data_IF_062858717665
#
_entry.id   IF_062858717665
#
_cell.length_a   1.000
_cell.length_b   1.000
_cell.length_c   1.000
_cell.angle_alpha   90.00
_cell.angle_beta   90.00
_cell.angle_gamma   90.00
#
_symmetry.space_group_name_H-M   'P 1'
#
loop_
_entity.id
_entity.type
_entity.pdbx_description
1 polymer ?
#
# COMPACT_ATOMS: atom_id res chain seq x y z
N UNK A 1 135.56 -30.36 -192.52
CA UNK A 1 134.64 -30.00 -191.75
C UNK A 1 133.83 -30.16 -191.13
N UNK A 2 132.94 -30.81 -191.99
CA UNK A 2 131.98 -31.87 -192.03
C UNK A 2 131.99 -33.26 -190.05
N UNK A 3 133.06 -33.89 -189.40
CA UNK A 3 133.16 -34.61 -188.69
C UNK A 3 132.97 -33.98 -187.23
N UNK A 4 133.54 -32.85 -187.30
CA UNK A 4 132.86 -32.16 -185.88
C UNK A 4 132.01 -31.67 -185.31
N UNK A 5 131.06 -31.37 -186.12
CA UNK A 5 129.45 -31.28 -185.78
C UNK A 5 128.55 -32.67 -185.15
N UNK A 6 129.07 -33.45 -185.67
CA UNK A 6 128.25 -34.66 -185.63
C UNK A 6 128.66 -35.51 -183.99
N UNK A 7 129.85 -35.01 -183.48
CA UNK A 7 129.93 -35.51 -182.21
C UNK A 7 129.28 -34.33 -181.07
N UNK A 8 129.22 -33.41 -181.14
CA UNK A 8 128.69 -32.56 -180.42
C UNK A 8 127.08 -32.58 -180.20
N UNK A 9 126.62 -32.62 -181.17
CA UNK A 9 125.41 -33.33 -181.59
C UNK A 9 124.70 -34.45 -180.48
N UNK A 10 125.97 -35.74 -180.58
CA UNK A 10 125.71 -36.93 -180.08
C UNK A 10 125.96 -36.64 -178.30
N UNK A 11 127.11 -35.93 -177.92
CA UNK A 11 127.24 -35.74 -176.68
C UNK A 11 125.52 -34.67 -175.98
N UNK A 12 125.10 -33.68 -176.70
CA UNK A 12 124.42 -33.03 -176.50
C UNK A 12 122.80 -34.28 -176.08
N UNK A 13 122.85 -35.43 -176.84
CA UNK A 13 121.51 -36.03 -176.90
C UNK A 13 122.02 -36.95 -175.88
N UNK A 14 123.31 -37.09 -175.47
CA UNK A 14 123.58 -38.30 -174.15
C UNK A 14 123.23 -37.17 -172.76
N UNK A 15 123.54 -36.33 -172.12
CA UNK A 15 123.47 -34.97 -171.26
C UNK A 15 122.11 -34.66 -171.20
N UNK A 16 121.51 -34.72 -172.43
CA UNK A 16 119.54 -34.82 -172.61
C UNK A 16 118.63 -35.51 -171.62
N UNK A 17 119.46 -36.97 -172.15
CA UNK A 17 118.79 -38.30 -171.93
C UNK A 17 118.44 -38.56 -170.40
N UNK A 18 120.26 -38.17 -169.76
CA UNK A 18 120.33 -38.21 -167.88
C UNK A 18 119.52 -36.94 -167.31
N UNK A 19 119.03 -35.46 -168.16
CA UNK A 19 118.44 -34.74 -167.27
C UNK A 19 117.40 -35.40 -167.74
N UNK A 20 116.19 -35.64 -168.78
CA UNK A 20 115.04 -36.76 -168.72
C UNK A 20 114.55 -37.68 -167.22
N UNK A 21 116.06 -38.51 -167.31
CA UNK A 21 115.94 -39.44 -166.61
C UNK A 21 115.82 -39.22 -165.19
N UNK A 22 116.85 -38.08 -164.91
CA UNK A 22 116.95 -37.79 -163.41
C UNK A 22 115.46 -36.77 -162.95
N UNK A 23 114.63 -36.11 -164.34
CA UNK A 23 113.56 -35.47 -164.16
C UNK A 23 112.62 -36.18 -164.27
N UNK A 24 112.70 -37.80 -164.63
CA UNK A 24 111.38 -38.65 -164.42
C UNK A 24 111.33 -39.65 -163.28
N UNK A 25 112.84 -39.29 -162.95
CA UNK A 25 112.54 -40.53 -161.24
C UNK A 25 112.01 -39.05 -160.46
N UNK A 26 112.54 -37.51 -160.18
CA UNK A 26 111.80 -36.97 -159.61
C UNK A 26 110.59 -36.95 -159.82
N UNK A 27 109.75 -37.13 -161.40
CA UNK A 27 108.31 -37.04 -161.33
C UNK A 27 107.59 -37.93 -160.86
N UNK A 28 108.51 -39.30 -161.05
CA UNK A 28 107.72 -40.14 -160.12
C UNK A 28 107.46 -39.89 -158.34
N UNK A 29 108.78 -39.71 -157.79
CA UNK A 29 108.83 -39.64 -156.43
C UNK A 29 107.63 -38.40 -156.30
N UNK A 30 107.62 -37.40 -156.59
CA UNK A 30 106.03 -36.27 -156.36
C UNK A 30 105.21 -36.96 -157.15
N UNK A 31 105.02 -38.29 -158.11
CA UNK A 31 103.32 -38.65 -158.24
C UNK A 31 103.02 -39.54 -157.08
N UNK A 32 104.13 -40.26 -156.36
CA UNK A 32 103.85 -40.85 -155.31
C UNK A 32 103.79 -40.02 -153.65
N UNK A 33 104.16 -39.16 -153.53
CA UNK A 33 104.11 -37.88 -152.32
C UNK A 33 102.97 -37.46 -153.10
N UNK A 34 102.65 -37.09 -153.95
CA UNK A 34 101.24 -36.93 -154.60
C UNK A 34 100.07 -37.61 -153.80
N UNK A 35 100.10 -38.60 -154.36
CA UNK A 35 99.54 -39.85 -154.10
C UNK A 35 98.83 -40.15 -152.66
N UNK A 36 99.91 -40.11 -152.14
CA UNK A 36 100.25 -40.18 -150.40
C UNK A 36 99.22 -38.49 -149.40
N UNK A 37 99.53 -37.96 -150.10
CA UNK A 37 98.58 -36.63 -149.74
C UNK A 37 97.11 -36.36 -150.15
N UNK A 38 96.92 -37.10 -151.96
CA UNK A 38 95.68 -37.58 -152.03
C UNK A 38 95.00 -38.37 -150.49
N UNK A 39 95.73 -39.49 -150.70
CA UNK A 39 95.14 -40.66 -149.59
C UNK A 39 94.69 -40.43 -148.54
N UNK A 40 95.69 -39.30 -147.78
CA UNK A 40 95.82 -38.93 -146.29
C UNK A 40 94.47 -37.73 -146.06
N UNK A 41 94.16 -37.01 -147.24
CA UNK A 41 93.11 -35.96 -147.40
C UNK A 41 91.80 -36.56 -147.69
N UNK A 42 91.94 -38.00 -148.51
CA UNK A 42 90.51 -38.79 -148.31
C UNK A 42 89.95 -39.03 -147.60
N UNK A 43 90.77 -39.61 -146.24
CA UNK A 43 90.84 -40.21 -145.24
C UNK A 43 90.73 -38.98 -144.44
N UNK A 44 90.46 -38.05 -144.07
CA UNK A 44 90.64 -36.87 -143.55
C UNK A 44 89.08 -35.98 -144.17
N UNK A 45 88.43 -35.89 -145.59
CA UNK A 45 87.68 -36.16 -145.51
C UNK A 45 86.32 -37.23 -145.56
N UNK A 46 86.36 -38.14 -145.30
CA UNK A 46 86.02 -38.98 -144.69
C UNK A 46 85.34 -38.89 -143.44
N UNK A 47 86.31 -38.66 -142.51
CA UNK A 47 86.31 -38.12 -141.19
C UNK A 47 85.71 -37.42 -141.18
N UNK A 48 85.80 -36.38 -141.21
CA UNK A 48 85.05 -34.94 -141.48
C UNK A 48 83.83 -35.42 -141.78
N UNK A 49 83.46 -35.57 -142.97
CA UNK A 49 81.71 -36.05 -143.41
C UNK A 49 81.26 -36.76 -142.23
N UNK A 50 81.88 -37.98 -142.00
CA UNK A 50 81.60 -38.60 -140.93
C UNK A 50 80.94 -37.95 -139.34
N UNK A 51 82.00 -36.98 -139.39
CA UNK A 51 81.70 -36.09 -138.23
C UNK A 51 80.44 -35.24 -138.38
N UNK A 52 80.24 -34.80 -139.96
CA UNK A 52 78.88 -33.90 -140.21
C UNK A 52 77.87 -34.69 -140.46
N UNK A 53 77.52 -35.69 -140.43
CA UNK A 53 76.94 -36.60 -140.07
C UNK A 53 76.37 -37.08 -138.77
N UNK A 54 77.29 -36.58 -137.73
CA UNK A 54 76.90 -37.32 -136.57
C UNK A 54 76.01 -35.85 -136.51
N UNK A 55 76.84 -35.02 -136.42
CA UNK A 55 76.40 -33.68 -135.77
C UNK A 55 74.78 -33.41 -136.13
N UNK A 56 74.66 -33.61 -137.96
CA UNK A 56 73.44 -33.54 -138.59
C UNK A 56 72.25 -34.26 -137.37
N UNK A 57 72.95 -35.52 -137.47
CA UNK A 57 71.80 -36.67 -136.09
C UNK A 57 71.69 -35.91 -134.86
N UNK A 58 72.60 -35.30 -134.37
CA UNK A 58 72.36 -34.71 -133.03
C UNK A 58 71.45 -33.88 -133.21
N UNK A 59 71.81 -32.86 -133.89
CA UNK A 59 71.01 -31.77 -134.42
C UNK A 59 69.49 -31.97 -134.55
N UNK A 60 69.22 -32.93 -135.82
CA UNK A 60 68.04 -33.29 -135.98
C UNK A 60 67.07 -33.99 -134.50
N UNK A 61 67.83 -34.63 -133.44
CA UNK A 61 66.96 -35.11 -132.57
C UNK A 61 66.38 -33.64 -131.28
N UNK A 62 67.98 -33.09 -131.21
CA UNK A 62 67.77 -31.57 -130.68
C UNK A 62 66.75 -31.22 -130.79
N UNK A 63 66.52 -31.12 -132.04
CA UNK A 63 65.12 -29.89 -132.97
C UNK A 63 64.11 -30.92 -132.92
N UNK A 64 63.87 -32.04 -132.80
CA UNK A 64 62.53 -32.65 -132.50
C UNK A 64 62.44 -32.73 -130.85
N UNK A 65 63.57 -33.12 -130.00
CA UNK A 65 63.24 -32.77 -128.57
C UNK A 65 62.61 -31.14 -128.30
N UNK A 66 63.14 -30.32 -128.84
CA UNK A 66 63.11 -28.75 -128.42
C UNK A 66 61.42 -28.61 -128.98
N UNK A 67 60.80 -29.47 -130.61
CA UNK A 67 59.59 -28.98 -130.92
C UNK A 67 58.45 -30.03 -130.02
N UNK A 68 59.51 -31.11 -129.78
CA UNK A 68 58.04 -31.83 -128.38
C UNK A 68 57.86 -31.57 -126.94
N UNK A 69 59.11 -30.52 -127.20
CA UNK A 69 59.10 -29.96 -125.14
C UNK A 69 58.14 -28.65 -125.53
N UNK A 70 57.96 -27.94 -126.59
CA UNK A 70 57.38 -26.90 -127.31
C UNK A 70 56.19 -27.09 -127.12
N UNK A 71 55.58 -28.11 -127.70
CA UNK A 71 54.27 -28.25 -128.05
C UNK A 71 53.60 -29.11 -126.41
N UNK A 72 54.22 -29.52 -125.77
CA UNK A 72 54.03 -29.64 -124.41
C UNK A 72 53.86 -28.31 -123.33
N UNK A 73 54.77 -27.75 -123.52
CA UNK A 73 54.30 -26.47 -122.73
C UNK A 73 53.20 -25.79 -123.82
N UNK A 74 52.80 -25.52 -125.22
CA UNK A 74 51.81 -25.47 -125.50
C UNK A 74 50.60 -25.42 -124.94
N UNK A 75 50.21 -26.88 -124.97
CA UNK A 75 49.38 -27.98 -124.34
C UNK A 75 48.86 -27.29 -123.33
N UNK A 76 50.14 -27.03 -122.26
CA UNK A 76 49.72 -27.14 -120.75
C UNK A 76 49.22 -25.33 -120.55
N UNK A 77 49.76 -24.62 -121.66
CA UNK A 77 49.15 -23.17 -121.62
C UNK A 77 48.15 -22.91 -121.68
N UNK A 78 47.26 -23.79 -123.05
CA UNK A 78 45.84 -24.05 -123.60
C UNK A 78 44.76 -24.68 -121.99
N UNK A 79 45.71 -25.67 -121.71
CA UNK A 79 44.69 -26.21 -120.52
C UNK A 79 44.62 -24.94 -119.05
N UNK A 80 45.88 -24.23 -119.15
CA UNK A 80 45.84 -22.91 -117.85
C UNK A 80 44.71 -21.93 -118.39
N UNK A 81 44.71 -22.02 -119.78
CA UNK A 81 43.82 -20.91 -120.72
C UNK A 81 42.29 -21.04 -120.62
N UNK A 82 41.88 -22.23 -120.45
CA UNK A 82 41.07 -22.58 -120.37
C UNK A 82 40.25 -22.82 -118.72
N UNK A 83 41.19 -23.31 -117.79
CA UNK A 83 41.14 -22.84 -116.44
C UNK A 83 40.77 -21.31 -116.01
N UNK A 84 41.35 -20.75 -116.50
CA UNK A 84 41.01 -19.15 -116.49
C UNK A 84 40.57 -18.54 -117.29
N UNK A 85 39.35 -18.89 -117.93
CA UNK A 85 38.43 -19.01 -119.05
C UNK A 85 38.85 -17.15 -119.72
N UNK A 86 40.46 -17.62 -120.29
CA UNK A 86 40.72 -16.77 -121.33
C UNK A 86 40.35 -17.03 -122.75
N UNK A 87 39.53 -16.01 -123.30
CA UNK A 87 39.12 -16.36 -124.60
C UNK A 87 40.50 -15.74 -125.78
N UNK A 88 40.90 -16.91 -125.97
CA UNK A 88 41.97 -17.28 -127.23
C UNK A 88 40.82 -17.05 -129.08
N UNK A 89 40.86 -15.79 -129.57
CA UNK A 89 40.61 -16.15 -130.98
C UNK A 89 41.90 -16.97 -131.44
N UNK A 90 40.76 -17.42 -132.70
CA UNK A 90 41.19 -18.96 -133.24
C UNK A 90 42.34 -18.72 -133.86
N UNK A 91 43.20 -17.52 -133.66
CA UNK A 91 44.55 -17.62 -134.15
C UNK A 91 45.80 -16.89 -132.99
N UNK A 92 45.57 -16.78 -132.00
CA UNK A 92 46.85 -16.84 -131.09
C UNK A 92 46.92 -17.68 -129.87
N UNK A 93 47.79 -18.28 -130.14
CA UNK A 93 47.67 -18.93 -128.83
C UNK A 93 48.28 -18.55 -127.54
N UNK A 94 48.06 -19.10 -126.21
CA UNK A 94 48.20 -18.11 -125.10
C UNK A 94 49.81 -18.33 -124.72
N UNK A 95 49.86 -16.83 -124.65
CA UNK A 95 51.49 -17.28 -124.32
C UNK A 95 51.54 -16.96 -122.46
N UNK A 96 52.60 -17.63 -121.54
CA UNK A 96 52.65 -17.58 -120.18
C UNK A 96 52.82 -16.21 -119.51
N UNK A 97 52.90 -15.18 -120.39
CA UNK A 97 52.53 -13.63 -119.46
C UNK A 97 51.27 -13.91 -119.85
N UNK A 98 50.27 -13.97 -120.49
CA UNK A 98 49.47 -13.47 -120.52
C UNK A 98 48.36 -14.31 -119.18
N UNK A 99 48.84 -15.83 -119.07
CA UNK A 99 48.30 -16.14 -118.35
C UNK A 99 48.77 -16.13 -117.10
N UNK A 100 49.67 -15.70 -116.50
CA UNK A 100 50.59 -15.01 -115.40
C UNK A 100 49.81 -13.92 -114.83
N UNK A 101 49.67 -12.99 -116.08
CA UNK A 101 49.01 -12.06 -115.80
C UNK A 101 47.54 -12.31 -115.44
N UNK A 102 46.40 -12.61 -116.02
CA UNK A 102 45.50 -13.74 -115.63
C UNK A 102 44.96 -14.05 -114.29
N UNK A 103 45.89 -15.09 -114.29
CA UNK A 103 45.97 -15.24 -112.66
C UNK A 103 46.31 -14.44 -111.65
N UNK A 104 47.39 -13.56 -111.54
CA UNK A 104 47.28 -12.56 -110.98
C UNK A 104 46.58 -11.54 -110.61
N UNK A 105 45.48 -11.41 -111.81
CA UNK A 105 44.31 -10.30 -112.05
C UNK A 105 43.03 -11.05 -110.45
N UNK A 106 43.12 -13.05 -111.21
CA UNK A 106 42.33 -13.37 -110.39
C UNK A 106 42.29 -13.65 -108.93
N UNK A 107 43.89 -13.86 -109.13
CA UNK A 107 44.24 -14.01 -107.49
C UNK A 107 44.03 -12.52 -106.27
N UNK A 108 44.52 -11.72 -107.05
CA UNK A 108 43.76 -10.04 -106.77
C UNK A 108 42.75 -9.79 -106.34
N UNK A 109 41.81 -10.18 -107.22
CA UNK A 109 40.54 -10.30 -107.33
C UNK A 109 39.70 -10.53 -105.55
N UNK A 110 40.10 -11.99 -105.79
CA UNK A 110 39.22 -12.98 -104.84
C UNK A 110 39.63 -12.55 -103.76
N UNK A 111 41.45 -12.62 -103.45
CA UNK A 111 42.24 -12.12 -102.33
C UNK A 111 40.97 -10.64 -101.74
N UNK A 112 40.77 -9.48 -102.72
CA UNK A 112 40.17 -8.43 -102.53
C UNK A 112 38.68 -8.57 -102.10
N UNK A 113 38.09 -9.90 -102.75
CA UNK A 113 36.32 -9.91 -102.21
C UNK A 113 36.61 -10.49 -101.04
N UNK A 114 37.56 -11.33 -100.67
CA UNK A 114 37.51 -11.95 -99.68
C UNK A 114 37.93 -11.80 -98.15
N UNK A 115 38.84 -10.55 -98.53
CA UNK A 115 39.51 -9.36 -97.45
C UNK A 115 38.03 -8.15 -97.19
N UNK A 116 37.60 -8.17 -98.12
CA UNK A 116 36.05 -6.92 -98.39
C UNK A 116 35.11 -7.82 -97.10
N UNK A 117 34.79 -8.97 -97.49
CA UNK A 117 34.25 -10.05 -96.55
C UNK A 117 34.47 -9.83 -95.36
N UNK A 118 35.48 -10.32 -95.35
CA UNK A 118 36.09 -10.48 -93.84
C UNK A 118 35.99 -9.09 -93.12
N UNK A 119 36.34 -8.20 -93.43
CA UNK A 119 36.26 -6.85 -92.77
C UNK A 119 34.29 -6.19 -92.44
N UNK A 120 33.92 -6.62 -93.57
CA UNK A 120 32.49 -6.49 -93.06
C UNK A 120 31.90 -7.66 -92.26
N UNK A 121 32.26 -8.93 -92.37
CA UNK A 121 32.24 -9.65 -91.05
C UNK A 121 32.71 -9.30 -89.60
N UNK A 122 33.78 -8.88 -89.81
CA UNK A 122 34.41 -8.40 -88.56
C UNK A 122 33.56 -7.21 -87.91
N UNK A 123 33.42 -6.19 -88.38
CA UNK A 123 32.87 -5.01 -88.70
C UNK A 123 31.34 -5.40 -87.52
N UNK A 124 30.50 -6.39 -88.47
CA UNK A 124 29.33 -7.01 -87.72
C UNK A 124 29.36 -7.67 -86.35
N UNK A 125 29.96 -8.11 -86.30
CA UNK A 125 31.03 -9.20 -85.17
C UNK A 125 30.59 -7.84 -84.20
N UNK A 126 32.00 -6.93 -84.32
CA UNK A 126 32.00 -5.51 -83.40
C UNK A 126 31.08 -4.93 -82.73
N UNK A 127 30.13 -4.86 -84.50
CA UNK A 127 28.92 -4.24 -83.50
C UNK A 127 27.76 -4.71 -82.59
N UNK A 128 27.71 -6.40 -83.13
CA UNK A 128 26.88 -7.56 -82.21
C UNK A 128 27.48 -7.38 -80.72
N UNK A 129 28.87 -7.57 -80.60
CA UNK A 129 29.12 -7.54 -79.56
C UNK A 129 29.18 -6.49 -78.51
N UNK A 130 29.09 -5.25 -79.25
CA UNK A 130 28.45 -3.53 -78.78
C UNK A 130 27.55 -3.75 -78.20
N UNK A 131 26.46 -4.06 -78.82
CA UNK A 131 25.13 -4.31 -78.83
C UNK A 131 24.92 -5.26 -77.49
N UNK A 132 25.58 -6.57 -77.95
CA UNK A 132 25.12 -7.16 -76.67
C UNK A 132 25.83 -7.11 -75.33
N UNK A 133 26.80 -6.26 -75.12
CA UNK A 133 27.23 -5.73 -73.93
C UNK A 133 26.17 -4.83 -73.38
N UNK A 134 26.53 -4.03 -73.92
CA UNK A 134 25.18 -3.07 -73.84
C UNK A 134 23.82 -3.32 -73.09
N UNK A 135 23.44 -4.46 -73.85
CA UNK A 135 22.11 -5.18 -73.60
C UNK A 135 22.03 -5.88 -72.34
N UNK A 136 23.29 -6.30 -72.14
CA UNK A 136 23.78 -7.25 -70.66
C UNK A 136 23.92 -5.87 -69.45
N UNK A 137 24.90 -4.72 -69.44
CA UNK A 137 24.72 -3.97 -68.24
C UNK A 137 23.19 -3.21 -68.34
N UNK A 138 22.70 -3.05 -69.18
CA UNK A 138 21.28 -2.71 -68.95
C UNK A 138 20.20 -3.53 -68.21
N UNK A 139 19.97 -5.02 -68.80
CA UNK A 139 19.75 -5.78 -67.71
C UNK A 139 19.80 -5.89 -66.52
N UNK A 140 21.31 -6.32 -65.80
CA UNK A 140 21.74 -6.02 -64.93
C UNK A 140 21.63 -4.94 -63.79
N UNK A 141 21.67 -3.50 -64.53
CA UNK A 141 20.97 -2.17 -63.56
C UNK A 141 19.66 -2.57 -63.45
N UNK A 142 18.55 -3.35 -64.35
CA UNK A 142 17.43 -3.62 -64.05
C UNK A 142 16.54 -4.60 -63.32
N UNK A 143 17.83 -5.85 -63.26
CA UNK A 143 17.99 -6.33 -61.84
C UNK A 143 18.22 -6.12 -60.91
N UNK A 144 19.49 -5.27 -60.47
CA UNK A 144 19.49 -4.48 -59.01
C UNK A 144 18.74 -3.43 -58.91
N UNK A 145 18.00 -2.64 -59.76
CA UNK A 145 16.68 -2.08 -59.48
C UNK A 145 15.54 -2.80 -58.82
N UNK A 146 15.24 -3.59 -59.67
CA UNK A 146 14.27 -5.06 -58.88
C UNK A 146 14.45 -5.47 -57.85
N UNK A 147 15.68 -5.66 -57.58
CA UNK A 147 15.93 -5.97 -56.00
C UNK A 147 15.56 -5.03 -55.19
N UNK A 148 16.54 -3.53 -55.41
CA UNK A 148 16.40 -2.99 -54.77
C UNK A 148 14.80 -2.41 -53.87
N UNK A 149 14.11 -3.04 -54.86
CA UNK A 149 12.20 -2.36 -54.78
C UNK A 149 11.83 -3.53 -54.19
N UNK A 150 12.70 -4.66 -54.28
CA UNK A 150 11.81 -5.88 -53.39
C UNK A 150 12.31 -5.49 -52.08
N UNK A 151 13.21 -5.66 -51.91
CA UNK A 151 14.29 -5.05 -50.44
C UNK A 151 13.43 -4.11 -49.43
N UNK A 152 12.83 -2.89 -50.64
CA UNK A 152 12.36 -1.75 -49.39
C UNK A 152 10.71 -2.01 -49.57
N UNK A 153 10.12 -3.06 -50.26
CA UNK A 153 8.58 -3.48 -50.43
C UNK A 153 8.57 -4.63 -49.05
N UNK A 154 9.39 -5.70 -48.94
CA UNK A 154 9.72 -6.16 -48.22
C UNK A 154 10.10 -5.63 -46.35
N UNK A 155 10.86 -4.45 -46.65
CA UNK A 155 10.79 -3.73 -45.35
C UNK A 155 8.95 -2.88 -44.98
N UNK A 156 9.11 -2.32 -46.21
CA UNK A 156 7.46 -2.01 -45.58
C UNK A 156 6.62 -2.80 -45.13
N UNK A 157 6.50 -4.04 -45.92
CA UNK A 157 5.85 -4.79 -45.22
C UNK A 157 5.94 -5.68 -43.74
N UNK A 158 7.32 -5.58 -43.29
CA UNK A 158 6.96 -6.11 -41.89
C UNK A 158 7.03 -4.94 -40.91
N UNK A 159 7.04 -3.42 -41.58
CA UNK A 159 6.94 -2.84 -40.37
C UNK A 159 5.15 -2.44 -40.60
N UNK A 160 4.25 -2.22 -41.60
CA UNK A 160 2.75 -2.63 -41.94
C UNK A 160 2.70 -3.76 -40.95
N UNK A 161 3.01 -5.23 -40.80
CA UNK A 161 2.47 -6.48 -39.65
C UNK A 161 2.84 -5.85 -38.30
N UNK A 162 4.12 -5.36 -37.84
CA UNK A 162 4.85 -4.42 -36.54
C UNK A 162 3.50 -3.40 -36.13
N UNK A 163 2.84 -2.57 -37.27
CA UNK A 163 2.15 -1.51 -36.61
C UNK A 163 1.03 -2.21 -36.78
N UNK A 164 0.54 -2.95 -37.23
CA UNK A 164 -1.26 -3.98 -36.89
C UNK A 164 -0.87 -4.86 -35.90
N UNK A 165 0.01 -5.41 -35.65
CA UNK A 165 0.22 -6.06 -34.42
C UNK A 165 0.25 -5.18 -33.07
N UNK A 166 0.94 -4.03 -32.63
CA UNK A 166 0.79 -2.65 -32.12
C UNK A 166 -0.73 -2.58 -32.01
N UNK A 167 -1.53 -1.91 -33.20
CA UNK A 167 -2.50 -1.51 -32.92
C UNK A 167 -3.48 -2.70 -32.41
N UNK A 168 -3.48 -3.75 -32.92
CA UNK A 168 -4.45 -4.86 -32.43
C UNK A 168 -4.19 -4.55 -30.71
N UNK A 169 -2.66 -4.90 -30.47
CA UNK A 169 -2.40 -4.75 -28.62
C UNK A 169 -3.08 -3.78 -28.33
N UNK A 170 -3.12 -2.52 -28.69
CA UNK A 170 -3.98 -1.25 -28.29
C UNK A 170 -5.50 -1.32 -28.30
N UNK A 171 -6.07 -1.91 -29.07
CA UNK A 171 -7.48 -2.01 -29.47
C UNK A 171 -7.75 -3.37 -27.85
N UNK A 172 -7.14 -4.32 -27.80
CA UNK A 172 -7.50 -5.38 -26.64
C UNK A 172 -7.16 -4.78 -25.44
N UNK A 173 -6.08 -3.94 -25.37
CA UNK A 173 -6.27 -2.80 -23.56
C UNK A 173 -7.37 -1.86 -23.90
N UNK A 174 -7.91 -1.36 -25.07
CA UNK A 174 -8.95 -0.23 -24.88
C UNK A 174 -10.17 -1.37 -24.67
N UNK A 175 -10.07 -2.58 -25.41
CA UNK A 175 -11.90 -3.30 -24.56
C UNK A 175 -11.57 -3.71 -23.36
N UNK A 176 -10.32 -4.05 -22.87
CA UNK A 176 -10.40 -4.97 -21.22
C UNK A 176 -10.41 -3.35 -20.09
N UNK A 177 -9.92 -2.08 -20.86
CA UNK A 177 -10.63 -0.70 -20.10
C UNK A 177 -11.86 -0.30 -20.26
N UNK A 178 -12.18 -0.43 -21.64
CA UNK A 178 -14.23 -0.17 -21.50
C UNK A 178 -14.98 -1.50 -20.13
N UNK A 179 -14.22 -2.68 -20.38
CA UNK A 179 -14.90 -3.75 -19.60
C UNK A 179 -15.21 -2.91 -18.36
N UNK A 180 -13.65 -3.05 -17.28
CA UNK A 180 -13.29 -2.49 -16.75
C UNK A 180 -14.72 -1.00 -15.70
N UNK A 181 -14.44 0.33 -17.23
CA UNK A 181 -15.31 0.96 -16.75
C UNK A 181 -16.96 0.71 -16.66
N UNK A 182 -17.35 -0.44 -17.22
CA UNK A 182 -18.41 -1.12 -17.60
C UNK A 182 -19.10 -1.00 -16.18
N UNK A 183 -18.26 -2.34 -15.42
CA UNK A 183 -18.32 -2.72 -14.31
C UNK A 183 -17.91 -2.35 -13.01
N UNK A 184 -17.57 -0.99 -13.11
CA UNK A 184 -17.20 0.47 -12.30
C UNK A 184 -18.50 1.19 -12.69
N UNK A 185 -19.17 1.27 -13.41
CA UNK A 185 -20.15 2.19 -13.64
C UNK A 185 -21.38 1.26 -12.81
N UNK A 186 -21.25 -0.09 -13.20
CA UNK A 186 -22.84 -0.97 -12.36
C UNK A 186 -22.35 -0.52 -11.28
N UNK A 187 -21.02 -1.13 -10.54
CA UNK A 187 -21.16 -1.15 -8.84
C UNK A 187 -21.24 0.03 -8.56
N UNK A 188 -20.97 1.42 -8.93
CA UNK A 188 -21.37 2.87 -8.65
C UNK A 188 -22.39 3.58 -8.65
N UNK A 189 -23.51 2.53 -9.66
CA UNK A 189 -24.59 2.82 -9.72
C UNK A 189 -24.49 4.09 -10.88
N UNK A 190 -23.99 4.42 -11.84
CA UNK A 190 -24.21 5.63 -12.78
C UNK A 190 -25.30 4.78 -13.37
N UNK A 191 -25.66 6.09 -13.86
CA UNK A 191 -26.65 6.04 -14.61
C UNK A 191 -26.66 5.12 -16.11
N UNK A 192 -27.72 5.03 -17.15
CA UNK A 192 -27.34 4.04 -17.91
C UNK A 192 -26.73 4.95 -18.88
N UNK A 193 -27.27 6.42 -18.74
CA UNK A 193 -26.33 7.39 -19.91
C UNK A 193 -25.32 7.18 -20.04
N UNK A 194 -24.46 6.89 -19.07
CA UNK A 194 -23.17 6.36 -18.98
C UNK A 194 -22.64 5.44 -20.26
N UNK A 195 -23.46 4.27 -20.74
CA UNK A 195 -23.31 3.17 -21.02
C UNK A 195 -23.25 3.60 -22.82
N UNK A 196 -23.56 4.65 -22.98
CA UNK A 196 -23.24 5.15 -24.41
C UNK A 196 -22.18 6.67 -24.21
N UNK A 197 -21.85 6.77 -23.59
CA UNK A 197 -20.40 8.14 -23.10
C UNK A 197 -19.00 7.02 -24.09
N UNK A 198 -18.58 7.85 -24.57
CA UNK A 198 -16.76 7.76 -24.30
C UNK A 198 -15.97 7.60 -23.37
N UNK A 199 -15.08 6.60 -22.88
CA UNK A 199 -14.30 6.15 -21.95
C UNK A 199 -14.32 7.58 -21.20
N UNK A 200 -13.73 8.76 -21.81
CA UNK A 200 -12.91 9.97 -21.01
C UNK A 200 -14.30 10.53 -20.55
N UNK A 201 -15.27 10.39 -21.09
CA UNK A 201 -16.97 11.11 -20.43
C UNK A 201 -17.38 10.18 -18.95
N UNK A 202 -16.89 9.25 -19.18
CA UNK A 202 -17.62 7.83 -18.50
C UNK A 202 -16.56 8.13 -17.08
N UNK A 203 -15.30 8.16 -17.43
CA UNK A 203 -14.09 7.95 -16.33
C UNK A 203 -14.96 9.65 -15.67
N UNK A 204 -14.89 10.65 -16.44
CA UNK A 204 -14.81 11.78 -15.67
C UNK A 204 -16.17 11.72 -14.34
N UNK A 205 -17.48 11.05 -15.22
CA UNK A 205 -18.69 10.76 -14.12
C UNK A 205 -18.65 9.85 -13.05
N UNK A 206 -17.39 9.11 -13.13
CA UNK A 206 -17.31 8.44 -12.03
C UNK A 206 -16.43 8.42 -11.10
N UNK A 207 -15.41 9.64 -11.63
CA UNK A 207 -15.09 10.44 -10.38
C UNK A 207 -15.79 10.82 -9.85
N UNK A 208 -16.85 12.19 -10.18
CA UNK A 208 -17.90 13.08 -9.85
C UNK A 208 -18.90 12.10 -9.08
N UNK A 209 -19.15 10.86 -9.36
CA UNK A 209 -20.34 10.10 -8.31
C UNK A 209 -18.88 9.82 -7.33
N UNK A 210 -17.99 9.21 -7.13
CA UNK A 210 -16.90 8.63 -6.10
C UNK A 210 -17.08 10.36 -5.40
N UNK A 211 -16.74 11.00 -5.50
CA UNK A 211 -16.51 12.20 -4.53
C UNK A 211 -18.08 12.52 -3.88
N UNK A 212 -19.49 12.44 -5.10
CA UNK A 212 -20.37 12.23 -4.20
C UNK A 212 -20.73 11.68 -3.31
N UNK A 213 -20.29 10.33 -3.60
CA UNK A 213 -20.22 9.03 -2.63
C UNK A 213 -20.03 9.63 -1.26
N UNK A 214 -18.30 10.08 -1.34
CA UNK A 214 -17.97 10.08 -0.08
C UNK A 214 -18.04 10.99 0.46
N UNK A 215 -19.17 12.32 0.08
CA UNK A 215 -19.61 13.68 0.86
C UNK A 215 -21.16 12.80 1.82
N UNK A 216 -21.44 11.96 1.09
CA UNK A 216 -23.21 11.39 1.04
C UNK A 216 -22.53 10.78 2.74
N UNK A 217 -21.75 9.56 1.94
CA UNK A 217 -21.32 8.82 3.60
C UNK A 217 -20.90 9.68 4.56
N UNK A 218 -19.79 10.74 4.59
CA UNK A 218 -19.25 11.79 5.57
C UNK A 218 -20.43 12.41 5.69
N UNK A 219 -21.05 12.88 5.47
CA UNK A 219 -22.86 13.49 6.14
C UNK A 219 -23.54 12.27 7.00
N UNK A 220 -23.62 11.15 6.77
CA UNK A 220 -24.55 10.12 7.17
C UNK A 220 -23.53 9.84 8.48
N UNK A 221 -22.21 9.85 8.40
CA UNK A 221 -21.59 9.23 9.56
C UNK A 221 -21.43 10.47 10.59
N UNK A 222 -21.73 12.29 10.08
CA UNK A 222 -22.20 13.11 11.35
C UNK A 222 -23.23 12.82 11.75
N UNK A 223 -23.89 12.46 11.35
CA UNK A 223 -25.44 12.05 11.48
C UNK A 223 -25.55 11.06 12.85
N UNK A 224 -25.05 10.21 12.16
CA UNK A 224 -25.03 8.85 12.90
C UNK A 224 -24.11 9.12 14.15
N UNK A 225 -23.01 9.84 14.25
CA UNK A 225 -22.56 10.73 15.91
C UNK A 225 -22.82 11.52 16.33
N UNK A 226 -23.79 12.35 15.46
CA UNK A 226 -24.93 13.22 16.83
C UNK A 226 -25.67 12.61 16.94
N UNK A 227 -26.26 11.54 16.42
CA UNK A 227 -27.65 10.68 17.02
C UNK A 227 -26.99 9.86 18.66
N UNK A 228 -26.02 8.82 17.93
CA UNK A 228 -25.22 8.52 19.45
C UNK A 228 -24.95 9.37 20.84
N UNK A 229 -24.29 10.16 20.29
CA UNK A 229 -24.38 11.12 21.42
C UNK A 229 -25.32 11.75 22.23
N UNK A 230 -26.75 11.80 20.95
CA UNK A 230 -27.79 11.94 21.86
C UNK A 230 -28.43 11.26 23.09
N UNK A 231 -28.14 9.74 22.56
CA UNK A 231 -28.50 8.61 23.14
C UNK A 231 -27.86 8.52 24.19
N UNK A 232 -26.73 8.71 24.07
CA UNK A 232 -25.79 8.48 25.42
C UNK A 232 -26.01 9.66 26.44
N UNK A 233 -26.21 10.65 25.73
CA UNK A 233 -26.69 11.71 27.52
C UNK A 233 -28.32 11.20 27.93
N UNK A 234 -29.08 10.81 26.84
CA UNK A 234 -30.83 10.45 27.55
C UNK A 234 -29.95 9.15 28.42
N UNK A 235 -29.34 8.20 28.22
CA UNK A 235 -29.31 7.13 29.14
C UNK A 235 -28.61 7.73 29.88
N UNK A 236 -27.70 8.34 30.15
CA UNK A 236 -26.93 8.81 31.20
C UNK A 236 -27.79 9.34 32.12
N UNK A 237 -28.87 10.22 31.60
CA UNK A 237 -29.66 10.84 32.78
C UNK A 237 -30.78 10.00 33.12
N UNK A 238 -31.31 8.98 32.33
CA UNK A 238 -32.09 7.86 33.15
C UNK A 238 -31.30 7.09 34.07
N UNK A 239 -30.08 6.77 33.57
CA UNK A 239 -29.53 6.01 34.60
C UNK A 239 -29.26 6.86 36.34
N UNK A 240 -28.86 8.07 36.03
CA UNK A 240 -29.14 8.77 37.39
C UNK A 240 -29.94 9.42 37.89
N UNK A 241 -31.52 9.56 37.48
CA UNK A 241 -32.74 9.12 37.65
C UNK A 241 -32.73 7.83 38.33
N UNK A 242 -32.43 6.89 38.08
CA UNK A 242 -32.87 5.30 38.51
C UNK A 242 -31.99 5.30 39.58
N UNK A 243 -30.83 5.47 39.85
CA UNK A 243 -30.14 5.45 41.06
C UNK A 243 -30.46 6.37 41.86
N UNK A 244 -30.76 8.05 41.87
CA UNK A 244 -31.47 8.39 42.26
C UNK A 244 -32.93 7.70 43.28
N UNK A 245 -33.53 7.18 42.30
CA UNK A 245 -35.08 6.49 42.58
C UNK A 245 -34.60 4.66 43.93
N UNK A 246 -33.56 4.50 43.60
CA UNK A 246 -33.16 3.56 44.21
C UNK A 246 -32.74 4.21 45.27
N UNK A 247 -31.85 5.01 45.63
CA UNK A 247 -31.10 5.65 47.11
C UNK A 247 -32.71 5.82 47.68
N UNK A 248 -33.55 6.29 47.21
CA UNK A 248 -34.62 6.38 47.99
C UNK A 248 -35.46 5.25 48.45
N UNK A 249 -36.15 4.36 47.60
CA UNK A 249 -36.32 3.11 48.03
C UNK A 249 -35.54 2.98 49.11
N UNK A 250 -34.40 2.74 49.26
CA UNK A 250 -33.48 2.08 49.95
C UNK A 250 -33.56 3.18 51.42
N UNK A 251 -33.78 4.22 51.21
CA UNK A 251 -33.87 4.82 52.83
C UNK A 251 -35.20 4.85 52.97
N UNK A 252 -36.38 4.17 52.58
CA UNK A 252 -37.76 4.06 52.56
C UNK A 252 -37.97 2.89 53.43
N UNK A 253 -37.13 1.43 52.64
CA UNK A 253 -37.07 0.35 53.45
C UNK A 253 -36.25 0.66 54.80
N UNK A 254 -35.29 0.87 54.97
CA UNK A 254 -34.68 1.59 56.01
C UNK A 254 -35.76 2.18 57.08
N UNK A 255 -36.25 2.70 56.65
CA UNK A 255 -37.39 3.93 57.40
C UNK A 255 -38.15 2.68 58.15
N UNK A 256 -38.99 2.25 57.45
CA UNK A 256 -39.69 0.56 57.35
C UNK A 256 -39.27 0.16 58.56
N UNK A 257 -38.03 -0.53 58.07
CA UNK A 257 -37.55 -1.38 59.41
C UNK A 257 -37.50 -0.55 60.56
N UNK A 258 -37.28 0.69 60.60
CA UNK A 258 -36.83 1.22 62.06
C UNK A 258 -38.41 1.52 62.96
N UNK A 259 -39.62 1.63 61.89
CA UNK A 259 -40.43 2.23 62.91
C UNK A 259 -41.11 0.24 63.13
N UNK A 260 -40.95 -0.50 62.07
CA UNK A 260 -40.97 -1.98 62.84
C UNK A 260 -40.67 -2.21 63.80
N UNK A 261 -39.30 -1.94 64.57
CA UNK A 261 -38.52 -2.13 65.33
C UNK A 261 -39.24 -1.54 66.63
N UNK A 262 -39.28 0.28 66.24
CA UNK A 262 -39.93 0.83 67.29
C UNK A 262 -41.55 0.32 67.71
N UNK A 263 -42.12 0.20 66.75
CA UNK A 263 -43.54 -0.85 67.11
C UNK A 263 -43.57 -1.69 68.16
N UNK A 264 -42.35 -3.11 67.73
CA UNK A 264 -41.98 -4.06 68.37
C UNK A 264 -41.80 -3.92 69.99
N UNK A 265 -40.87 -3.08 70.18
CA UNK A 265 -40.23 -2.39 71.27
C UNK A 265 -41.47 -1.98 71.58
N UNK A 266 -42.31 -0.53 71.49
CA UNK A 266 -43.02 -0.30 72.08
C UNK A 266 -44.45 -1.43 72.78
N UNK A 267 -44.48 -2.23 71.71
CA UNK A 267 -45.58 -3.37 72.18
C UNK A 267 -44.98 -4.56 73.04
N UNK A 268 -43.41 -4.73 73.48
CA UNK A 268 -43.25 -4.81 74.03
C UNK A 268 -43.20 -4.52 75.35
N UNK A 269 -42.71 -2.48 75.76
CA UNK A 269 -43.09 -2.60 76.58
C UNK A 269 -44.63 -2.17 77.44
N UNK A 270 -45.73 -2.58 76.70
CA UNK A 270 -46.98 -2.28 76.50
C UNK A 270 -47.32 -3.31 77.45
N UNK A 271 -47.12 -4.73 77.18
CA UNK A 271 -46.74 -5.97 77.35
C UNK A 271 -45.98 -5.87 79.25
N UNK A 272 -45.07 -5.44 79.41
CA UNK A 272 -44.24 -5.32 80.78
C UNK A 272 -45.13 -4.26 81.77
N UNK A 273 -45.57 -3.31 80.86
CA UNK A 273 -46.32 -2.37 81.61
C UNK A 273 -47.75 -2.90 82.11
N UNK A 274 -48.39 -3.72 81.55
CA UNK A 274 -49.31 -4.33 82.05
C UNK A 274 -48.89 -5.89 83.24
N UNK A 275 -48.12 -5.93 83.04
CA UNK A 275 -47.51 -7.28 83.54
C UNK A 275 -47.08 -7.00 84.97
N UNK A 276 -46.26 -5.46 85.26
CA UNK A 276 -46.09 -4.66 86.21
C UNK A 276 -47.37 -4.21 87.12
N UNK A 277 -48.90 -3.07 86.64
CA UNK A 277 -50.01 -3.26 86.30
C UNK A 277 -50.74 -4.05 87.55
N UNK A 278 -50.31 -6.01 87.02
CA UNK A 278 -51.21 -6.86 87.44
C UNK A 278 -50.71 -7.06 88.84
N UNK A 279 -48.79 -7.24 89.03
CA UNK A 279 -48.13 -7.29 90.01
C UNK A 279 -48.42 -6.42 91.06
N UNK A 280 -48.80 -4.73 90.96
CA UNK A 280 -49.24 -3.81 91.60
C UNK A 280 -50.51 -3.73 92.06
N UNK A 281 -51.54 -4.48 91.36
CA UNK A 281 -52.52 -4.47 92.37
C UNK A 281 -52.74 -5.86 92.60
N UNK A 282 -51.98 -7.16 92.45
CA UNK A 282 -51.76 -8.12 93.76
C UNK A 282 -51.36 -7.76 94.85
N UNK A 283 -50.13 -7.02 94.88
CA UNK A 283 -49.59 -6.08 96.13
C UNK A 283 -50.76 -5.60 96.97
N UNK A 284 -51.33 -4.53 96.07
CA UNK A 284 -52.47 -3.48 96.11
C UNK A 284 -53.74 -4.51 96.93
N UNK A 285 -54.03 -6.35 96.61
CA UNK A 285 -54.80 -6.84 97.63
C UNK A 285 -53.94 -7.16 98.65
N UNK A 286 -53.28 -7.69 98.67
CA UNK A 286 -52.19 -7.80 99.97
C UNK A 286 -51.75 -6.80 100.86
N UNK A 287 -51.46 -5.73 100.45
CA UNK A 287 -51.79 -4.36 101.70
C UNK A 287 -53.22 -4.38 101.94
N UNK A 288 -54.34 -4.53 101.17
CA UNK A 288 -55.47 -4.33 101.85
C UNK A 288 -55.81 -5.57 102.71
N UNK A 289 -55.81 -6.80 102.47
CA UNK A 289 -56.06 -7.87 103.32
C UNK A 289 -54.86 -7.40 104.49
N UNK A 290 -53.23 -7.28 104.85
CA UNK A 290 -52.74 -6.66 105.52
C UNK A 290 -53.59 -5.56 106.44
N UNK A 291 -53.83 -4.72 106.12
CA UNK A 291 -54.84 -3.69 106.37
C UNK A 291 -55.90 -4.00 106.89
N UNK A 292 -57.03 -4.86 107.20
CA UNK A 292 -58.16 -5.44 107.09
C UNK A 292 -57.29 -6.12 108.55
N UNK A 293 -56.58 -7.46 108.16
CA UNK A 293 -56.11 -7.95 109.43
C UNK A 293 -55.62 -7.14 110.28
N UNK A 294 -54.83 -5.87 110.19
CA UNK A 294 -54.32 -4.65 111.23
C UNK A 294 -55.36 -4.13 112.41
N UNK A 295 -56.60 -3.85 111.02
CA UNK A 295 -57.99 -3.62 111.58
C UNK A 295 -58.46 -4.40 112.47
N UNK A 296 -59.05 -5.56 112.30
CA UNK A 296 -59.38 -6.49 113.09
C UNK A 296 -57.96 -6.95 114.18
N UNK A 297 -57.16 -7.15 114.33
CA UNK A 297 -56.20 -6.80 115.50
C UNK A 297 -56.10 -5.53 116.23
N UNK A 298 -56.21 -4.42 115.99
CA UNK A 298 -56.85 -3.67 116.64
C UNK A 298 -58.02 -3.14 117.20
N UNK A 299 -58.96 -3.92 116.10
CA UNK A 299 -60.44 -3.77 117.06
C UNK A 299 -60.94 -4.99 118.33
N UNK A 300 -60.00 -5.81 117.97
CA UNK A 300 -59.42 -6.89 119.15
C UNK A 300 -58.93 -6.72 120.29
N UNK A 301 -58.27 -5.67 120.12
CA UNK A 301 -56.85 -5.31 120.95
C UNK A 301 -58.34 -3.93 121.88
N UNK A 302 -58.82 -3.35 121.00
CA UNK A 302 -59.19 -2.18 121.75
C UNK A 302 -61.09 -3.16 122.76
N UNK A 303 -61.21 -3.93 122.03
CA UNK A 303 -62.18 -4.41 122.70
C UNK A 303 -61.67 -5.26 123.92
N UNK A 304 -60.72 -5.97 124.33
CA UNK A 304 -59.68 -6.50 125.08
C UNK A 304 -59.35 -5.00 126.51
N UNK A 305 -58.97 -4.46 125.74
CA UNK A 305 -59.25 -2.72 126.43
C UNK A 305 -59.87 -2.57 127.16
N UNK A 306 -61.42 -2.51 126.53
CA UNK A 306 -62.96 -2.25 126.95
C UNK A 306 -63.57 -3.32 128.11
N UNK A 307 -62.88 -4.81 128.25
CA UNK A 307 -62.92 -5.55 128.74
C UNK A 307 -62.03 -5.40 129.74
N UNK A 308 -60.84 -4.86 129.67
CA UNK A 308 -60.08 -4.24 130.86
C UNK A 308 -60.41 -3.48 131.50
N UNK A 309 -61.42 -2.20 130.59
CA UNK A 309 -61.76 -1.49 131.71
C UNK A 309 -63.53 -1.35 132.68
N UNK A 310 -63.95 -2.06 131.86
CA UNK A 310 -65.32 -3.01 132.87
C UNK A 310 -65.02 -3.89 133.91
N UNK A 311 -63.34 -4.39 134.16
CA UNK A 311 -63.33 -5.02 134.89
C UNK A 311 -62.22 -4.24 136.25
N UNK A 312 -62.13 -3.46 135.46
CA UNK A 312 -61.59 -2.44 136.74
C UNK A 312 -63.01 -1.05 136.99
N UNK A 313 -64.09 -0.93 136.19
CA UNK A 313 -65.38 -0.40 137.21
C UNK A 313 -66.19 -0.78 138.28
N UNK A 314 -65.92 -2.60 137.78
CA UNK A 314 -66.60 -3.14 138.87
C UNK A 314 -65.90 -3.10 140.45
N UNK A 315 -64.31 -2.56 140.48
CA UNK A 315 -63.53 -2.52 141.35
C UNK A 315 -63.66 -1.00 141.79
N UNK A 316 -64.04 -0.05 140.96
CA UNK A 316 -64.65 1.20 141.45
C UNK A 316 -65.76 1.78 142.70
N UNK A 317 -66.40 1.17 142.17
CA UNK A 317 -68.27 0.82 142.54
C UNK A 317 -67.96 0.04 143.79
N UNK A 318 -67.51 -0.84 144.02
CA UNK A 318 -67.29 -1.55 145.04
C UNK A 318 -67.26 -0.62 146.47
N UNK A 319 -65.92 0.84 146.11
CA UNK A 319 -64.94 0.85 146.59
C UNK A 319 -65.81 2.79 146.93
N UNK A 320 -66.75 3.42 146.41
CA UNK A 320 -67.33 4.72 146.38
C UNK A 320 -68.22 4.57 147.77
N UNK A 321 -69.57 3.44 147.79
CA UNK A 321 -70.10 2.82 148.74
C UNK A 321 -69.66 3.20 150.39
N UNK A 322 -68.52 2.47 150.63
CA UNK A 322 -68.21 2.72 151.73
C UNK A 322 -67.85 4.36 152.75
N UNK A 323 -67.17 4.47 151.73
CA UNK A 323 -66.42 6.32 152.02
C UNK A 323 -67.86 7.43 152.26
N UNK A 324 -69.07 7.05 151.68
CA UNK A 324 -70.23 7.83 151.36
C UNK A 324 -71.01 7.31 153.17
N UNK A 325 -70.41 6.71 153.45
CA UNK A 325 -71.36 6.12 155.26
C UNK A 325 -70.27 6.63 156.41
N UNK A 326 -69.15 7.07 156.05
CA UNK A 326 -68.82 7.68 156.70
C UNK A 326 -68.82 8.98 157.21
N UNK A 327 -68.59 10.05 156.35
CA UNK A 327 -68.57 11.35 156.09
C UNK A 327 -70.53 11.62 157.00
N UNK A 328 -71.25 10.96 156.88
CA UNK A 328 -72.45 11.18 156.99
C UNK A 328 -72.83 11.11 159.14
N UNK A 329 -71.80 10.26 159.32
CA UNK A 329 -71.81 10.06 161.13
C UNK A 329 -71.55 11.65 161.54
N UNK A 330 -70.41 11.97 160.87
CA UNK A 330 -69.33 13.07 161.31
C UNK A 330 -70.09 14.36 161.27
N UNK A 331 -71.38 14.57 160.12
CA UNK A 331 -71.93 16.09 160.19
C UNK A 331 -72.94 15.91 161.43
N UNK A 332 -73.30 14.77 162.00
CA UNK A 332 -74.67 14.43 163.19
C UNK A 332 -74.11 15.26 164.43
N UNK A 333 -72.39 15.18 164.76
CA UNK A 333 -71.70 15.17 165.84
C UNK A 333 -71.47 16.99 165.83
N UNK A 334 -71.11 17.33 164.84
CA UNK A 334 -70.83 19.11 164.97
C UNK A 334 -72.31 19.84 165.16
N UNK A 335 -73.28 19.31 164.59
CA UNK A 335 -74.96 20.09 165.01
C UNK A 335 -75.03 20.17 166.40
N UNK A 336 -75.09 19.16 167.24
CA UNK A 336 -75.15 19.28 168.64
C UNK A 336 -73.96 20.03 169.35
N UNK A 337 -72.70 19.95 168.92
CA UNK A 337 -71.76 20.99 169.53
C UNK A 337 -72.35 22.57 169.76
N UNK A 338 -72.49 23.54 168.45
CA UNK A 338 -73.30 24.58 167.88
C UNK A 338 -74.27 24.84 169.19
N UNK A 339 -75.20 23.73 169.33
CA UNK A 339 -76.28 24.31 170.98
C UNK A 339 -75.64 24.40 171.48
N UNK A 340 -75.09 24.26 172.24
CA UNK A 340 -73.93 24.14 173.77
C UNK A 340 -73.15 25.45 173.66
N UNK A 341 -73.03 26.24 172.90
CA UNK A 341 -71.84 27.24 172.79
C UNK A 341 -73.22 28.34 172.69
N UNK A 342 -74.06 28.60 172.10
CA UNK A 342 -75.00 29.29 172.47
C UNK A 342 -75.78 29.58 173.34
N UNK A 343 -75.44 28.96 174.24
CA UNK A 343 -76.37 29.38 176.15
C UNK A 343 -75.24 29.58 177.24
N UNK A 344 -73.63 29.69 176.37
CA UNK A 344 -73.19 30.21 177.34
C UNK A 344 -72.40 31.86 177.24
N UNK A 345 -73.08 32.00 175.93
CA UNK A 345 -72.97 33.82 175.25
C UNK A 345 -74.17 34.14 175.99
N UNK A 346 -75.10 34.33 176.22
CA UNK A 346 -76.49 34.74 177.20
C UNK A 346 -76.17 34.70 178.68
N UNK A 347 -74.75 34.51 179.23
CA UNK A 347 -74.62 34.67 180.65
C UNK A 347 -73.58 35.66 180.53
N UNK A 348 -72.66 35.73 179.99
CA UNK A 348 -71.46 36.71 180.02
C UNK A 348 -71.87 38.00 180.06
N UNK A 349 -72.85 38.18 178.88
CA UNK A 349 -73.56 39.60 178.61
C UNK A 349 -74.21 40.66 179.97
N UNK A 350 -74.92 39.43 180.83
CA UNK A 350 -75.36 40.19 182.40
C UNK A 350 -74.35 40.81 183.12
N UNK A 351 -73.24 39.86 183.07
CA UNK A 351 -72.28 40.30 184.35
C UNK A 351 -71.54 41.52 183.55
N UNK A 352 -71.47 41.89 182.56
CA UNK A 352 -70.70 43.45 182.50
C UNK A 352 -70.85 44.81 182.52
N UNK A 353 -72.31 44.60 182.46
CA UNK A 353 -73.38 46.02 182.75
C UNK A 353 -73.22 46.48 183.92
N UNK A 354 -73.51 45.62 184.90
CA UNK A 354 -73.27 45.59 186.31
C UNK A 354 -71.64 46.69 186.92
N UNK A 355 -71.49 46.04 186.44
CA UNK A 355 -69.73 46.95 186.66
C UNK A 355 -69.42 48.55 186.19
N UNK A 356 -69.81 48.81 185.17
CA UNK A 356 -70.03 49.92 184.36
C UNK A 356 -71.14 51.08 185.32
N UNK A 357 -71.68 50.77 186.26
CA UNK A 357 -72.72 51.73 187.44
C UNK A 357 -71.64 52.16 188.23
N UNK A 358 -70.50 51.09 188.72
CA UNK A 358 -69.99 51.64 190.07
C UNK A 358 -68.50 52.40 189.74
N UNK A 359 -68.40 52.41 189.00
CA UNK A 359 -66.99 53.17 188.36
C UNK A 359 -67.05 54.64 188.03
N UNK A 360 -68.39 55.27 188.05
CA UNK A 360 -68.81 56.81 187.78
C UNK A 360 -69.32 57.41 189.10
N UNK A 361 -69.48 56.77 190.34
CA UNK A 361 -70.09 57.53 191.57
C UNK A 361 -68.43 57.79 191.96
N UNK A 362 -67.27 57.07 191.73
CA UNK A 362 -65.98 57.72 192.29
C UNK A 362 -65.30 58.25 191.32
N UNK A 363 -65.96 59.16 190.36
CA UNK A 363 -65.66 60.08 189.32
C UNK A 363 -66.10 61.03 189.96
N UNK A 364 -66.95 61.29 190.94
CA UNK A 364 -67.67 62.59 191.31
C UNK A 364 -67.11 63.29 193.07
N UNK A 365 -66.00 62.17 193.40
CA UNK A 365 -65.50 62.69 194.83
C UNK A 365 -64.30 63.34 194.54
N UNK A 366 -63.87 63.21 193.59
CA UNK A 366 -62.44 63.71 193.35
C UNK A 366 -62.38 65.48 192.89
N UNK A 367 -63.50 66.02 192.33
CA UNK A 367 -63.72 67.00 191.99
C UNK A 367 -63.98 68.29 192.79
N UNK A 368 -64.64 67.56 193.64
CA UNK A 368 -64.97 68.48 195.31
C UNK A 368 -63.94 68.88 196.30
N UNK A 369 -63.07 68.06 196.19
CA UNK A 369 -61.98 68.59 196.94
C UNK A 369 -61.03 69.09 196.39
N UNK A 370 -60.86 69.35 195.09
CA UNK A 370 -59.33 70.20 194.18
C UNK A 370 -60.19 71.92 194.32
N UNK A 371 -60.82 72.12 194.59
CA UNK A 371 -61.39 73.74 194.23
C UNK A 371 -61.65 74.04 196.02
N UNK A 372 -61.67 73.51 196.88
CA UNK A 372 -61.92 74.37 198.68
C UNK A 372 -60.04 74.64 198.71
N UNK A 373 -59.21 73.71 197.72
CA UNK A 373 -57.59 74.19 198.11
C UNK A 373 -57.50 75.38 197.37
N UNK A 374 -57.81 75.56 196.56
CA UNK A 374 -57.57 77.01 195.70
C UNK A 374 -58.17 78.69 196.95
N UNK A 375 -59.00 78.03 197.28
CA UNK A 375 -59.64 79.53 198.51
C UNK A 375 -58.58 79.54 199.47
N UNK A 376 -57.25 78.27 199.62
CA UNK A 376 -56.53 78.62 200.99
C UNK A 376 -55.15 78.41 200.73
N UNK A 377 -54.84 78.21 199.25
CA UNK A 377 -53.79 78.46 198.61
C UNK A 377 -53.24 80.23 198.13
N UNK A 378 -53.70 81.05 198.22
CA UNK A 378 -54.07 82.37 197.96
C UNK A 378 -54.42 83.54 199.39
N UNK A 379 -54.40 82.55 200.61
CA UNK A 379 -54.95 83.72 201.90
C UNK A 379 -53.44 83.98 202.61
N UNK A 380 -52.03 83.79 202.06
CA UNK A 380 -50.89 83.98 201.91
C UNK A 380 -49.53 84.59 201.78
N UNK A 381 -49.90 85.24 200.60
CA UNK A 381 -49.06 86.12 199.64
C UNK A 381 -49.27 87.40 200.25
N UNK A 382 -49.89 87.89 201.14
CA UNK A 382 -50.43 89.15 201.69
C UNK A 382 -50.16 90.29 202.82
N UNK A 383 -49.82 89.12 203.89
CA UNK A 383 -49.44 89.56 205.41
C UNK A 383 -48.51 89.27 205.80
N UNK A 384 -46.92 89.44 205.08
CA UNK A 384 -46.17 90.97 205.70
C UNK A 384 -44.64 90.17 204.79
N UNK A 385 -44.30 90.73 203.69
CA UNK A 385 -43.23 91.78 204.32
C UNK A 385 -44.07 92.93 204.37
N UNK A 386 -43.53 94.25 205.15
CA UNK A 386 -43.48 95.06 205.74
C UNK A 386 -42.37 95.76 205.86
N UNK A 387 -41.38 97.41 205.62
CA UNK A 387 -40.40 97.43 205.54
C UNK A 387 -39.42 96.67 204.79
N UNK A 388 -38.74 96.63 204.35
CA UNK A 388 -37.87 98.59 203.48
C UNK A 388 -39.00 98.78 202.87
#
# INVERSE_FOLDING_TARGET
>A
MWLWCLSQELDGMVLGRRSIDVEQRSLMERLEASKRVIEAARQESQCLEKQVEELNRKVRISQEEAQAAQGQLQMFLTDLAALLHIECGDIVLPTEKDILQKLEDFCNKTRSEVEARLSHVSEQLARQTELHSCALQRAQLAEQQVQDLRDRLQAVETELLTADMHRDGLHYSKQQYEQFLEQLSETMKVDSIAADLGYDMRMKLLLSRAEKLVKQEGTALVESKTLTYSLQRKLKLQKDRLESKELHTELLRKKVSELEEEKRSRSALAVERDDAHLEARKLQKKVERLQSELKAMKLSSTELKAQLSHTNELKVEGRTSQTVQEQSKRLQELVEGKSKVEKTLSRVSSDLQSQQKAAREDQQQLSTLRLTLAQLSEREREVRGGWI
#
